data_IF_460012385662
#
_entry.id   IF_460012385662
#
_cell.length_a   1.000
_cell.length_b   1.000
_cell.length_c   1.000
_cell.angle_alpha   90.00
_cell.angle_beta   90.00
_cell.angle_gamma   90.00
#
_symmetry.space_group_name_H-M   'P 1'
#
loop_
_entity.id
_entity.type
_entity.pdbx_description
1 polymer ?
#
# COMPACT_ATOMS: atom_id res chain seq x y z
N UNK A 1 26.84 29.08 -17.40
CA UNK A 1 28.06 28.71 -16.87
C UNK A 1 28.15 27.31 -15.42
N UNK A 2 26.97 26.30 -15.88
CA UNK A 2 26.67 25.37 -14.88
C UNK A 2 26.94 24.14 -15.51
N UNK A 3 27.61 24.14 -16.74
CA UNK A 3 28.04 22.50 -17.92
C UNK A 3 29.68 22.53 -17.09
N UNK A 4 30.57 23.35 -16.97
CA UNK A 4 31.84 23.09 -16.87
C UNK A 4 32.31 22.37 -15.58
N UNK A 5 31.27 22.46 -14.73
CA UNK A 5 31.52 21.62 -13.35
C UNK A 5 30.81 20.58 -13.17
N UNK A 6 29.83 20.14 -14.11
CA UNK A 6 28.55 19.00 -13.98
C UNK A 6 29.94 17.50 -14.00
N UNK A 7 30.69 17.45 -14.92
CA UNK A 7 31.69 16.52 -15.12
C UNK A 7 32.60 15.94 -13.72
N UNK A 8 32.91 17.05 -13.07
CA UNK A 8 33.71 16.85 -12.10
C UNK A 8 33.31 16.43 -11.01
N UNK A 9 32.43 16.84 -10.61
CA UNK A 9 30.89 16.65 -9.62
C UNK A 9 30.77 15.10 -9.60
N UNK A 10 30.53 14.70 -10.79
CA UNK A 10 29.76 12.97 -11.44
C UNK A 10 31.18 12.50 -10.52
N UNK A 11 32.40 12.72 -11.04
CA UNK A 11 33.63 11.83 -10.48
C UNK A 11 34.32 12.16 -9.60
N UNK A 12 33.92 12.90 -8.42
CA UNK A 12 34.38 13.10 -7.23
C UNK A 12 33.11 12.33 -6.42
N UNK A 13 31.60 12.33 -7.36
CA UNK A 13 30.76 11.49 -6.46
C UNK A 13 31.30 10.00 -6.76
N UNK A 14 31.44 9.42 -8.21
CA UNK A 14 31.83 8.32 -8.50
C UNK A 14 33.23 7.74 -7.37
N UNK A 15 34.43 8.29 -7.41
CA UNK A 15 35.21 8.44 -6.59
C UNK A 15 34.96 8.07 -5.04
N UNK A 16 34.14 8.75 -4.49
CA UNK A 16 33.39 9.05 -2.65
C UNK A 16 32.72 7.66 -2.73
N UNK A 17 31.75 6.99 -4.07
CA UNK A 17 31.28 5.83 -3.91
C UNK A 17 32.20 4.53 -3.97
N UNK A 18 33.55 4.54 -4.56
CA UNK A 18 34.09 3.90 -4.58
C UNK A 18 35.30 3.79 -3.16
N UNK A 19 35.52 4.69 -2.90
CA UNK A 19 36.09 4.45 -1.30
C UNK A 19 34.70 4.37 -0.47
N UNK A 20 34.33 3.97 -0.19
CA UNK A 20 33.34 3.17 0.59
C UNK A 20 34.14 2.96 1.69
N UNK A 21 34.14 3.80 3.36
CA UNK A 21 34.44 3.43 4.27
C UNK A 21 34.55 2.40 4.61
N UNK A 22 35.03 1.30 4.42
CA UNK A 22 35.09 -0.25 5.03
C UNK A 22 35.69 -0.32 6.56
N UNK A 23 35.09 0.96 6.93
CA UNK A 23 35.18 1.11 8.41
C UNK A 23 33.76 1.18 9.29
N UNK A 24 33.33 -0.11 8.78
CA UNK A 24 31.99 0.02 9.30
C UNK A 24 32.22 -0.54 10.79
N UNK A 25 31.53 0.17 11.28
CA UNK A 25 31.53 0.14 13.22
C UNK A 25 30.73 -1.18 13.34
N UNK A 26 31.73 -2.36 13.39
CA UNK A 26 31.15 -3.70 13.48
C UNK A 26 31.07 -3.92 14.90
N UNK A 27 30.10 -2.53 15.50
CA UNK A 27 29.59 -2.98 16.83
C UNK A 27 28.53 -4.27 16.67
N UNK A 28 29.51 -5.01 16.81
CA UNK A 28 28.56 -6.69 17.09
C UNK A 28 27.18 -6.66 17.54
N UNK A 29 26.08 -6.51 16.33
CA UNK A 29 24.74 -6.33 17.06
C UNK A 29 24.25 -7.85 17.57
N UNK A 30 24.82 -8.11 18.66
CA UNK A 30 24.32 -9.17 19.50
C UNK A 30 22.80 -9.13 19.57
N UNK A 31 22.33 -10.05 19.18
CA UNK A 31 20.67 -10.60 18.67
C UNK A 31 20.50 -9.98 20.69
N UNK A 32 19.72 -8.92 20.84
CA UNK A 32 19.63 -8.37 22.31
C UNK A 32 18.37 -9.26 23.02
N UNK A 33 18.54 -10.35 23.21
CA UNK A 33 17.75 -11.08 23.66
C UNK A 33 16.59 -10.70 24.88
N UNK A 34 15.39 -9.81 24.83
CA UNK A 34 14.98 -9.07 25.61
C UNK A 34 14.16 -9.55 26.75
N UNK A 35 14.04 -9.64 27.68
CA UNK A 35 12.81 -10.08 28.33
C UNK A 35 11.73 -9.17 29.42
N UNK A 36 10.12 -9.26 28.83
CA UNK A 36 9.71 -8.90 29.11
C UNK A 36 9.43 -6.83 29.06
N UNK A 37 10.30 -6.83 27.83
CA UNK A 37 10.61 -5.76 27.14
C UNK A 37 10.40 -5.84 25.85
N UNK A 38 9.43 -5.23 25.01
CA UNK A 38 9.53 -4.97 23.59
C UNK A 38 10.34 -4.43 23.33
N UNK A 39 10.93 -5.72 22.00
CA UNK A 39 12.25 -5.08 21.54
C UNK A 39 11.66 -4.25 20.13
N UNK A 40 12.76 -3.53 19.52
CA UNK A 40 12.75 -2.53 18.92
C UNK A 40 12.93 -3.03 17.28
N UNK A 41 11.62 -3.21 16.82
CA UNK A 41 12.08 -3.71 15.52
C UNK A 41 13.24 -2.89 14.02
N UNK A 42 13.79 -3.80 13.80
CA UNK A 42 14.69 -3.07 12.69
C UNK A 42 13.91 -1.77 12.07
N UNK A 43 14.92 -0.54 11.86
CA UNK A 43 14.52 0.13 11.10
C UNK A 43 13.66 -0.09 9.67
N UNK A 44 13.71 -1.19 8.85
CA UNK A 44 13.62 -1.41 7.64
C UNK A 44 12.63 -1.87 7.63
N UNK A 45 12.17 -2.56 8.73
CA UNK A 45 11.22 -3.42 8.80
C UNK A 45 9.45 -2.60 9.43
N UNK A 46 10.24 -1.45 10.04
CA UNK A 46 9.12 -0.29 10.02
C UNK A 46 8.40 0.22 8.87
N UNK A 47 9.85 0.78 8.27
CA UNK A 47 9.42 1.29 6.93
C UNK A 47 8.36 0.36 6.01
N UNK A 48 8.69 -1.03 5.65
CA UNK A 48 8.14 -1.81 5.24
C UNK A 48 6.85 -1.99 5.37
N UNK A 49 6.48 -2.37 6.74
CA UNK A 49 5.11 -2.35 7.33
C UNK A 49 4.31 -0.99 6.86
N UNK A 50 4.76 -0.13 7.26
CA UNK A 50 4.11 1.12 6.77
C UNK A 50 3.51 1.37 5.51
N UNK A 51 4.60 0.77 4.25
CA UNK A 51 4.68 1.40 3.39
C UNK A 51 3.83 -0.08 2.20
N UNK A 52 3.78 -0.86 2.71
CA UNK A 52 2.81 -1.94 2.43
C UNK A 52 1.38 -1.66 3.07
N UNK A 53 1.29 -1.23 4.27
CA UNK A 53 0.14 -0.91 4.71
C UNK A 53 -0.90 0.54 4.00
N UNK A 54 0.27 1.37 3.83
CA UNK A 54 -0.19 2.35 2.76
C UNK A 54 -0.92 1.66 1.01
N UNK A 55 0.29 1.39 0.71
CA UNK A 55 -0.28 0.44 -0.80
C UNK A 55 -2.11 -0.25 -0.46
N UNK A 56 -1.56 -1.04 0.88
CA UNK A 56 -3.48 -1.74 0.97
C UNK A 56 -3.87 -0.75 1.21
N UNK A 57 -4.48 0.35 1.90
CA UNK A 57 -5.32 1.67 2.02
C UNK A 57 -5.26 2.11 0.62
N UNK A 58 -4.73 2.88 0.10
CA UNK A 58 -4.22 3.17 -1.07
C UNK A 58 -5.51 2.52 -2.03
N UNK A 59 -4.94 0.92 -2.29
CA UNK A 59 -5.61 0.20 -3.46
C UNK A 59 -6.95 0.11 -2.84
N UNK A 60 -7.27 0.02 -1.70
CA UNK A 60 -9.22 -0.17 -1.28
C UNK A 60 -9.85 1.15 -1.59
N UNK A 61 -9.29 2.54 -1.42
CA UNK A 61 -9.69 3.52 -1.43
C UNK A 61 -10.14 3.66 -3.30
N UNK A 62 -8.62 3.18 -3.56
CA UNK A 62 -8.83 3.32 -5.23
C UNK A 62 -9.62 2.39 -5.82
N UNK A 63 -10.18 1.05 -5.17
CA UNK A 63 -11.26 0.50 -5.84
C UNK A 63 -12.68 0.66 -5.39
N UNK A 64 -12.66 1.33 -4.28
CA UNK A 64 -13.86 1.84 -3.95
C UNK A 64 -14.22 3.06 -4.79
N UNK A 65 -13.87 3.67 -4.89
CA UNK A 65 -13.94 4.49 -6.09
C UNK A 65 -14.21 4.34 -7.65
N UNK A 66 -13.36 3.63 -8.17
CA UNK A 66 -13.50 3.10 -9.68
C UNK A 66 -14.43 2.14 -9.68
N UNK A 67 -14.41 1.06 -8.85
CA UNK A 67 -15.56 -0.15 -8.96
C UNK A 67 -16.79 -0.43 -7.45
N UNK A 68 -16.81 0.63 -7.53
CA UNK A 68 -18.30 0.76 -6.28
C UNK A 68 -19.16 0.04 -6.70
N UNK A 69 -19.56 -0.48 -7.14
CA UNK A 69 -20.58 -1.30 -7.47
C UNK A 69 -20.47 -2.62 -6.83
N UNK A 70 -19.12 -3.26 -6.95
CA UNK A 70 -18.90 -4.52 -6.08
C UNK A 70 -19.60 -4.57 -4.50
N UNK A 71 -19.30 -2.98 -3.81
CA UNK A 71 -19.66 -2.99 -2.43
C UNK A 71 -21.32 -2.63 -2.69
N UNK A 72 -21.88 -2.04 -3.33
CA UNK A 72 -23.38 -1.45 -3.55
C UNK A 72 -24.40 -2.99 -4.36
N UNK A 73 -23.62 -4.32 -4.66
CA UNK A 73 -24.40 -4.18 -5.85
C UNK A 73 -24.00 -3.73 -7.32
N UNK A 74 -24.23 -4.68 -8.50
CA UNK A 74 -24.55 -4.22 -9.72
C UNK A 74 -25.73 -3.87 -10.22
N UNK A 75 -26.68 -4.72 -9.69
CA UNK A 75 -28.21 -4.70 -10.21
C UNK A 75 -28.98 -3.70 -9.47
N UNK A 76 -30.00 -3.14 -9.90
CA UNK A 76 -30.73 -2.15 -9.29
C UNK A 76 -31.85 -3.13 -8.16
N UNK A 77 -31.72 -3.02 -6.80
CA UNK A 77 -33.12 -3.70 -6.16
C UNK A 77 -34.56 -3.67 -6.92
N UNK A 78 -34.73 -5.12 -6.89
CA UNK A 78 -36.75 -5.41 -7.42
C UNK A 78 -37.06 -5.83 -6.14
N UNK A 79 -38.25 -4.69 -6.31
CA UNK A 79 -39.01 -5.05 -5.29
C UNK A 79 -40.31 -5.81 -5.37
N UNK A 80 -40.44 -7.64 -4.65
CA UNK A 80 -41.48 -7.91 -5.15
C UNK A 80 -43.03 -7.22 -5.27
N UNK A 81 -43.26 -6.56 -4.39
CA UNK A 81 -44.60 -5.26 -4.58
C UNK A 81 -44.91 -4.74 -5.92
N UNK A 82 -43.34 -4.34 -6.62
CA UNK A 82 -43.53 -4.07 -7.93
C UNK A 82 -44.32 -4.58 -8.42
N UNK A 83 -44.26 -5.89 -8.67
CA UNK A 83 -44.68 -6.88 -9.79
C UNK A 83 -46.22 -6.76 -10.19
N UNK A 84 -47.01 -6.29 -10.83
CA UNK A 84 -48.42 -6.81 -11.05
C UNK A 84 -48.47 -7.77 -11.05
N UNK A 85 -50.26 -7.85 -10.88
CA UNK A 85 -50.43 -9.53 -10.19
C UNK A 85 -51.04 -9.93 -12.14
N UNK A 86 -51.11 -9.15 -12.91
CA UNK A 86 -50.83 -9.87 -14.11
C UNK A 86 -49.27 -10.23 -14.87
N UNK A 87 -48.72 -9.90 -14.26
CA UNK A 87 -46.89 -10.27 -14.34
C UNK A 87 -46.62 -11.43 -13.78
N UNK A 88 -47.37 -11.34 -12.57
CA UNK A 88 -46.87 -12.69 -11.69
C UNK A 88 -47.99 -13.59 -11.81
N UNK A 89 -49.30 -13.55 -12.66
CA UNK A 89 -50.71 -14.67 -13.22
C UNK A 89 -51.34 -14.93 -12.55
N UNK A 90 -51.47 -13.91 -11.27
CA UNK A 90 -52.36 -13.87 -10.29
C UNK A 90 -54.02 -13.15 -10.97
N UNK A 91 -55.05 -14.64 -11.01
CA UNK A 91 -56.06 -14.15 -11.83
C UNK A 91 -56.84 -13.46 -10.56
N UNK A 92 -57.70 -12.07 -11.01
CA UNK A 92 -58.34 -11.41 -10.33
C UNK A 92 -59.34 -12.58 -9.82
N UNK A 93 -59.88 -12.16 -8.36
CA UNK A 93 -60.75 -12.83 -7.39
C UNK A 93 -62.39 -12.59 -8.05
N UNK A 94 -62.34 -11.99 -9.10
CA UNK A 94 -63.86 -12.01 -9.83
C UNK A 94 -64.40 -10.79 -10.75
#
# INVERSE_FOLDING_TARGET
MLLSRGPSILRNIYELNGRKQTGVNLQQIRKCWTYRTVTEPKRHWKIIAECVGGVVWWWIFWNAWHDYEHITGHFPEIRPIEWSDEELGIPPDD
#
